data_IF_546370822023
#
_entry.id   IF_546370822023
#
_cell.length_a   1.000
_cell.length_b   1.000
_cell.length_c   1.000
_cell.angle_alpha   90.00
_cell.angle_beta   90.00
_cell.angle_gamma   90.00
#
_symmetry.space_group_name_H-M   'P 1'
#
loop_
_entity.id
_entity.type
_entity.pdbx_description
1 polymer ?
#
# COMPACT_ATOMS: atom_id res chain seq x y z
N UNK A 1 47.33 8.70 21.87
CA UNK A 1 46.38 7.72 20.60
C UNK A 1 45.22 7.29 20.81
N UNK A 2 45.06 6.44 22.13
CA UNK A 2 43.78 5.59 22.00
C UNK A 2 42.67 6.49 22.19
N UNK A 3 42.42 7.68 22.40
CA UNK A 3 41.54 8.75 22.20
C UNK A 3 40.46 8.63 21.30
N UNK A 4 42.27 8.82 19.86
CA UNK A 4 41.43 9.09 18.66
C UNK A 4 40.98 7.91 17.74
N UNK A 5 40.94 6.82 18.40
CA UNK A 5 40.56 5.47 17.69
C UNK A 5 39.09 5.14 18.16
N UNK A 6 38.52 5.94 19.69
CA UNK A 6 37.06 5.92 19.52
C UNK A 6 35.99 6.86 19.42
N UNK A 7 37.09 7.78 18.42
CA UNK A 7 36.17 8.42 17.96
C UNK A 7 36.19 8.26 16.06
N UNK A 8 36.83 7.43 15.93
CA UNK A 8 36.57 7.34 14.35
C UNK A 8 35.45 6.26 14.39
N UNK A 9 35.52 5.21 15.60
CA UNK A 9 34.76 3.93 15.39
C UNK A 9 33.09 4.72 15.61
N UNK A 10 32.94 5.48 16.22
CA UNK A 10 31.60 6.45 16.38
C UNK A 10 31.37 7.14 15.25
N UNK A 11 32.41 8.03 14.25
CA UNK A 11 31.66 8.23 13.26
C UNK A 11 31.50 7.42 12.11
N UNK A 12 32.34 6.15 12.33
CA UNK A 12 31.75 4.78 11.15
C UNK A 12 30.67 4.53 11.83
N UNK A 13 30.01 4.61 13.08
CA UNK A 13 28.41 4.07 13.09
C UNK A 13 27.57 4.67 12.80
N UNK A 14 27.92 6.29 12.98
CA UNK A 14 27.05 7.22 12.58
C UNK A 14 26.86 7.31 10.97
N UNK A 15 27.83 7.28 10.10
CA UNK A 15 27.31 6.56 8.65
C UNK A 15 26.30 5.90 8.32
N UNK A 16 26.20 4.49 8.69
CA UNK A 16 25.45 3.38 8.89
C UNK A 16 23.63 3.45 9.22
N UNK A 17 23.80 4.94 9.79
CA UNK A 17 22.47 5.23 10.14
C UNK A 17 22.08 6.65 9.39
N UNK A 18 22.27 6.67 8.16
CA UNK A 18 20.84 7.07 7.21
C UNK A 18 19.59 5.96 7.52
N UNK A 19 18.87 6.30 8.83
CA UNK A 19 17.65 5.63 8.91
C UNK A 19 16.43 5.71 7.77
N UNK A 20 16.58 4.88 6.58
CA UNK A 20 15.92 5.09 5.49
C UNK A 20 14.22 5.25 5.94
N UNK A 21 13.29 6.62 5.34
CA UNK A 21 12.19 7.08 5.70
C UNK A 21 11.61 6.98 4.74
N UNK A 22 10.27 6.81 5.37
CA UNK A 22 9.13 6.63 3.66
C UNK A 22 9.55 6.92 2.39
N UNK A 23 10.00 8.70 2.52
CA UNK A 23 10.35 9.66 1.41
C UNK A 23 11.48 8.48 0.64
N UNK A 24 13.03 7.88 1.07
CA UNK A 24 13.94 7.37 0.56
C UNK A 24 13.14 5.81 -0.23
N UNK A 25 12.07 5.19 0.66
CA UNK A 25 10.95 4.43 -0.14
C UNK A 25 10.69 4.26 -1.49
N UNK A 26 10.11 5.62 -1.21
CA UNK A 26 9.34 6.12 -2.72
C UNK A 26 10.29 6.36 -3.54
N UNK A 27 11.69 6.82 -3.44
CA UNK A 27 12.37 6.49 -4.68
C UNK A 27 13.27 5.06 -4.83
N UNK A 28 12.73 4.11 -3.97
CA UNK A 28 13.46 2.51 -4.09
C UNK A 28 12.10 2.06 -4.81
N UNK A 29 10.97 2.24 -4.90
CA UNK A 29 9.93 1.54 -5.23
C UNK A 29 10.22 1.14 -7.00
N UNK A 30 9.90 0.32 -7.44
CA UNK A 30 9.95 -0.07 -8.87
C UNK A 30 8.56 1.13 -9.43
N UNK A 31 9.08 1.67 -10.32
CA UNK A 31 7.83 2.42 -11.04
C UNK A 31 6.34 1.91 -11.72
N UNK A 32 6.84 0.61 -11.91
CA UNK A 32 5.34 0.12 -12.28
C UNK A 32 4.57 0.18 -11.18
N UNK A 33 4.87 0.12 -9.65
CA UNK A 33 3.84 0.35 -8.66
C UNK A 33 3.33 1.47 -8.36
N UNK A 34 3.85 2.75 -9.11
CA UNK A 34 3.92 4.02 -8.60
C UNK A 34 3.37 4.84 -9.72
N UNK A 35 2.36 4.52 -10.43
CA UNK A 35 1.89 4.81 -12.14
C UNK A 35 2.93 5.55 -12.91
N UNK A 36 4.13 4.62 -12.49
CA UNK A 36 5.18 4.85 -14.21
C UNK A 36 6.05 5.69 -13.80
N UNK A 37 5.75 6.65 -12.89
CA UNK A 37 6.78 8.25 -11.94
C UNK A 37 7.71 7.68 -12.36
N UNK A 38 8.72 8.34 -13.20
CA UNK A 38 10.37 8.54 -13.31
C UNK A 38 10.77 8.94 -11.78
N UNK A 39 12.34 8.31 -11.59
CA UNK A 39 12.85 8.98 -9.95
C UNK A 39 13.18 10.65 -9.90
N UNK A 40 13.51 11.43 -11.11
CA UNK A 40 13.78 12.76 -11.44
C UNK A 40 11.65 13.14 -11.01
N UNK A 41 10.58 12.53 -11.31
CA UNK A 41 9.25 13.42 -11.35
C UNK A 41 9.05 12.94 -9.84
N UNK A 42 9.44 11.75 -8.90
CA UNK A 42 9.16 11.73 -8.03
C UNK A 42 10.20 12.57 -6.63
N UNK A 43 10.91 12.64 -7.04
CA UNK A 43 11.97 14.08 -6.49
C UNK A 43 11.36 15.24 -6.62
N UNK A 44 10.39 16.00 -7.33
CA UNK A 44 10.09 16.81 -8.09
C UNK A 44 8.78 16.94 -6.87
N UNK A 45 7.78 15.81 -7.21
CA UNK A 45 6.70 15.41 -6.28
C UNK A 45 6.91 15.85 -4.71
N UNK A 46 8.19 15.65 -4.10
CA UNK A 46 8.88 15.56 -3.09
C UNK A 46 8.70 16.54 -2.71
N UNK A 47 9.41 17.45 -3.60
CA UNK A 47 9.80 19.46 -3.17
C UNK A 47 8.61 19.92 -3.51
N UNK A 48 7.86 19.51 -4.53
CA UNK A 48 6.89 20.80 -4.73
C UNK A 48 5.36 20.48 -4.07
N UNK A 49 5.22 18.96 -3.75
CA UNK A 49 3.86 18.61 -3.20
C UNK A 49 3.01 18.46 -4.15
N UNK A 50 3.51 18.92 -5.82
CA UNK A 50 2.53 18.92 -7.02
C UNK A 50 3.45 18.53 -7.87
N UNK A 51 2.96 17.91 -8.62
CA UNK A 51 3.21 17.56 -10.50
C UNK A 51 2.22 17.32 -11.54
N UNK A 52 2.67 18.44 -12.16
CA UNK A 52 1.38 17.95 -13.70
C UNK A 52 2.32 17.62 -14.93
N UNK A 53 1.65 16.36 -15.60
CA UNK A 53 2.21 15.84 -16.32
C UNK A 53 1.21 15.20 -17.40
N UNK A 54 1.01 15.55 -18.64
CA UNK A 54 0.42 15.27 -19.47
C UNK A 54 -1.05 16.01 -18.92
N UNK A 55 -1.79 15.69 -18.56
CA UNK A 55 -3.20 15.72 -18.20
C UNK A 55 -3.85 15.33 -17.25
N UNK A 56 -2.77 14.83 -16.69
CA UNK A 56 -2.72 14.00 -15.16
C UNK A 56 -2.14 15.49 -13.75
N UNK A 57 -2.78 15.67 -12.97
CA UNK A 57 -2.47 15.99 -11.73
C UNK A 57 -2.20 15.13 -10.94
N UNK A 58 -0.64 15.09 -10.20
CA UNK A 58 -0.55 13.92 -9.10
C UNK A 58 0.02 15.33 -7.95
N UNK A 59 -0.70 14.86 -6.29
CA UNK A 59 -0.08 15.34 -5.54
C UNK A 59 0.56 14.24 -4.08
N UNK A 60 1.26 14.28 -3.76
CA UNK A 60 1.86 13.96 -2.64
C UNK A 60 1.92 14.06 -1.10
N UNK A 61 0.92 13.59 -0.32
CA UNK A 61 1.21 13.70 0.87
C UNK A 61 2.21 12.47 1.76
N UNK A 62 2.58 13.07 2.85
CA UNK A 62 3.68 12.10 3.87
C UNK A 62 4.01 12.56 5.07
N UNK A 63 4.04 11.47 5.98
CA UNK A 63 4.36 11.08 7.07
C UNK A 63 5.32 10.43 7.84
N UNK A 64 6.86 11.18 7.78
CA UNK A 64 7.87 10.72 8.04
C UNK A 64 8.06 9.85 9.38
N UNK A 65 7.37 10.72 10.37
CA UNK A 65 7.63 9.95 11.80
C UNK A 65 6.48 8.56 11.84
N UNK A 66 5.59 8.48 10.80
CA UNK A 66 4.11 6.90 11.06
C UNK A 66 4.92 6.21 10.23
N UNK A 67 5.77 6.78 8.95
CA UNK A 67 6.51 6.07 7.54
C UNK A 67 5.37 5.86 6.58
N UNK A 68 4.73 6.94 6.58
CA UNK A 68 4.00 6.82 5.20
C UNK A 68 3.70 7.76 4.67
N UNK A 69 3.39 7.40 3.26
CA UNK A 69 3.01 8.20 2.53
C UNK A 69 2.01 8.00 1.30
N UNK A 70 1.14 9.10 0.52
CA UNK A 70 0.39 8.89 -0.34
C UNK A 70 0.45 9.77 -1.62
N UNK A 71 0.34 9.06 -2.75
CA UNK A 71 0.57 9.44 -4.21
C UNK A 71 -0.68 9.80 -4.29
N UNK A 72 -1.72 10.64 -4.53
CA UNK A 72 -2.48 10.91 -5.62
C UNK A 72 -2.75 11.21 -6.83
N UNK A 73 -3.27 10.65 -7.88
CA UNK A 73 -3.04 11.40 -9.35
C UNK A 73 -4.89 11.59 -9.51
N UNK A 74 -5.50 12.16 -10.70
CA UNK A 74 -6.26 12.40 -11.07
C UNK A 74 -6.54 13.39 -12.35
N UNK A 75 -7.25 13.24 -13.37
CA UNK A 75 -6.99 14.09 -14.80
C UNK A 75 -7.80 15.25 -14.57
N UNK A 76 -6.53 16.18 -14.86
CA UNK A 76 -7.00 17.58 -14.78
C UNK A 76 -8.00 18.03 -15.21
N UNK A 77 -9.09 17.49 -16.52
CA UNK A 77 -9.74 17.84 -17.45
C UNK A 77 -10.80 16.56 -17.92
N UNK A 78 -12.13 16.71 -18.31
CA UNK A 78 -12.78 15.67 -18.78
C UNK A 78 -13.14 14.32 -17.85
N UNK A 79 -11.83 13.72 -17.93
CA UNK A 79 -12.02 12.11 -17.33
C UNK A 79 -12.23 12.52 -15.65
N UNK A 80 -13.03 12.10 -14.94
CA UNK A 80 -13.17 11.98 -13.77
C UNK A 80 -12.40 10.58 -12.87
N UNK A 81 -11.46 10.12 -13.46
CA UNK A 81 -10.64 9.16 -12.95
C UNK A 81 -9.54 9.88 -12.26
N UNK A 82 -9.44 8.94 -10.82
CA UNK A 82 -8.24 8.98 -10.35
C UNK A 82 -7.42 7.45 -9.62
N UNK A 83 -6.45 7.47 -9.00
CA UNK A 83 -5.51 6.76 -8.24
C UNK A 83 -4.70 7.31 -7.37
N UNK A 84 -5.28 6.21 -6.24
CA UNK A 84 -4.38 6.54 -4.87
C UNK A 84 -3.49 4.82 -5.03
N UNK A 85 -1.92 5.93 -4.35
CA UNK A 85 -0.81 5.16 -4.09
C UNK A 85 0.00 5.33 -2.26
N UNK A 86 -0.59 4.49 -2.32
CA UNK A 86 -0.09 4.61 -0.12
C UNK A 86 1.57 3.73 -0.33
N UNK A 87 2.17 3.94 0.87
CA UNK A 87 3.09 3.22 1.25
C UNK A 87 3.52 3.46 2.55
N UNK A 88 3.71 2.23 2.97
CA UNK A 88 3.99 2.27 4.60
C UNK A 88 5.19 1.16 4.65
N UNK A 89 6.08 1.73 6.30
CA UNK A 89 6.88 0.49 6.38
C UNK A 89 6.80 0.35 7.86
N UNK A 90 7.27 -1.17 8.19
CA UNK A 90 7.47 -1.57 9.28
C UNK A 90 8.83 -1.79 9.83
N UNK A 91 9.32 -1.39 10.64
CA UNK A 91 10.98 -1.66 11.56
C UNK A 91 10.61 -3.42 11.61
N UNK A 92 11.47 -4.57 10.95
CA UNK A 92 11.38 -5.60 11.39
C UNK A 92 12.84 -6.24 11.66
N UNK A 93 13.03 -6.99 12.69
CA UNK A 93 14.33 -7.21 13.41
C UNK A 93 15.81 -6.85 12.86
N UNK A 94 16.00 -7.04 11.33
CA UNK A 94 17.10 -6.88 10.65
C UNK A 94 16.68 -6.38 8.84
N UNK A 95 15.93 -5.75 8.99
CA UNK A 95 15.00 -5.57 7.50
C UNK A 95 14.01 -4.67 7.67
N UNK A 96 13.42 -3.42 6.40
CA UNK A 96 12.32 -2.80 6.22
C UNK A 96 11.12 -3.94 5.89
N UNK A 97 9.88 -3.99 6.23
CA UNK A 97 9.35 -4.51 5.02
C UNK A 97 8.07 -3.17 5.11
N UNK A 98 8.09 -3.09 3.36
CA UNK A 98 7.35 -2.18 3.05
C UNK A 98 6.32 -2.60 2.17
N UNK A 99 5.09 -1.71 2.22
CA UNK A 99 3.45 -2.27 1.83
C UNK A 99 3.31 -1.04 0.76
N UNK A 100 2.95 -1.76 -0.40
CA UNK A 100 2.68 -0.57 -1.39
C UNK A 100 0.73 -0.95 -1.81
N UNK A 101 0.19 -0.13 -2.05
CA UNK A 101 -1.80 -0.25 -1.67
C UNK A 101 -2.02 0.53 -2.79
N UNK A 102 -2.54 0.43 -4.21
CA UNK A 102 -3.09 1.20 -5.13
C UNK A 102 -4.62 0.84 -5.34
N UNK A 103 -5.10 1.82 -5.68
CA UNK A 103 -6.75 1.85 -5.64
C UNK A 103 -6.62 3.12 -6.76
N UNK A 104 -7.25 2.29 -7.88
CA UNK A 104 -7.95 3.26 -9.26
C UNK A 104 -9.55 3.04 -8.85
N UNK A 105 -9.80 4.34 -9.44
CA UNK A 105 -11.45 4.64 -9.45
C UNK A 105 -11.82 5.62 -10.57
N UNK A 106 -13.13 5.74 -11.01
CA UNK A 106 -14.07 7.79 -11.79
C UNK A 106 -15.47 7.07 -11.22
N UNK A 107 -16.05 8.14 -11.22
CA UNK A 107 -17.45 8.07 -11.31
C UNK A 107 -18.06 8.28 -9.86
N UNK A 108 -17.09 7.71 -9.14
CA UNK A 108 -17.33 7.27 -7.64
C UNK A 108 -17.35 5.45 -7.30
N UNK A 109 -17.17 4.93 -8.30
CA UNK A 109 -16.83 3.50 -8.12
C UNK A 109 -15.62 3.02 -8.39
N UNK A 110 -14.68 2.04 -7.46
CA UNK A 110 -13.30 1.70 -7.77
C UNK A 110 -12.89 0.44 -7.48
N UNK A 111 -11.98 -0.35 -7.24
CA UNK A 111 -11.18 -1.29 -7.37
C UNK A 111 -9.90 -1.16 -6.47
N UNK A 112 -9.32 -2.15 -6.15
CA UNK A 112 -7.79 -1.76 -5.74
C UNK A 112 -7.27 -3.03 -6.88
N UNK A 113 -6.78 -1.64 -7.31
CA UNK A 113 -5.75 -2.43 -8.14
C UNK A 113 -4.26 -3.53 -8.32
N UNK A 114 -3.78 -2.80 -6.89
CA UNK A 114 -2.42 -3.96 -6.69
C UNK A 114 -2.43 -3.55 -5.17
N UNK A 115 -1.81 -4.70 -4.57
CA UNK A 115 -1.26 -4.67 -3.30
C UNK A 115 0.25 -5.38 -3.66
N UNK A 116 1.10 -4.88 -2.74
CA UNK A 116 2.33 -5.61 -2.84
C UNK A 116 3.44 -5.14 -1.53
N UNK A 117 3.90 -6.47 -1.12
CA UNK A 117 4.77 -6.14 0.29
C UNK A 117 6.76 -6.14 -0.53
N UNK A 118 7.16 -5.20 0.00
CA UNK A 118 8.64 -5.67 -0.35
C UNK A 118 9.27 -5.65 0.71
N UNK A 119 10.97 -6.71 1.24
CA UNK A 119 11.51 -6.31 1.87
C UNK A 119 13.32 -5.65 1.17
N UNK A 120 13.22 -4.61 2.55
CA UNK A 120 14.57 -3.96 2.37
C UNK A 120 15.79 -4.54 3.16
N UNK A 121 16.96 -4.63 3.14
CA UNK A 121 18.19 -4.82 3.49
C UNK A 121 19.26 -5.17 2.96
N UNK A 122 20.23 -3.94 3.66
CA UNK A 122 21.39 -4.47 3.09
C UNK A 122 21.47 -3.63 1.93
N UNK A 123 21.18 -2.39 1.46
CA UNK A 123 20.83 -1.51 0.20
C UNK A 123 19.98 -2.36 -0.70
N UNK A 124 19.44 -3.66 -0.41
CA UNK A 124 18.37 -4.27 -1.48
C UNK A 124 17.40 -4.13 -1.39
N UNK A 125 16.50 -3.84 -2.25
CA UNK A 125 14.86 -3.87 -2.06
C UNK A 125 14.49 -5.42 -2.90
N UNK A 126 14.39 -5.96 -2.57
CA UNK A 126 13.07 -7.25 -3.19
C UNK A 126 11.74 -7.63 -2.50
N UNK A 127 10.89 -7.99 -3.39
CA UNK A 127 9.48 -8.26 -3.49
C UNK A 127 9.57 -9.51 -2.95
N UNK A 128 8.19 -9.56 -1.80
CA UNK A 128 8.14 -10.51 -0.93
C UNK A 128 7.36 -11.58 -2.22
N UNK A 129 7.59 -12.78 -2.15
CA UNK A 129 6.79 -13.98 -2.61
C UNK A 129 5.65 -13.91 -1.81
N UNK A 130 5.77 -14.82 -0.57
CA UNK A 130 4.68 -14.61 0.27
C UNK A 130 4.70 -14.20 2.02
N UNK A 131 4.04 -14.25 2.51
CA UNK A 131 4.23 -14.44 4.01
C UNK A 131 3.15 -12.80 4.20
N UNK A 132 3.65 -12.45 5.28
CA UNK A 132 3.30 -11.65 5.89
C UNK A 132 2.10 -11.43 6.59
N UNK A 133 1.01 -11.78 5.70
CA UNK A 133 -0.54 -11.73 5.76
C UNK A 133 -0.77 -13.29 5.09
N UNK A 134 -1.68 -13.35 6.04
CA UNK A 134 -2.66 -15.09 5.67
C UNK A 134 -2.97 -15.08 4.26
N UNK A 135 -2.66 -16.41 3.08
CA UNK A 135 -2.68 -15.88 2.16
C UNK A 135 -2.34 -15.46 0.73
N UNK A 136 -1.21 -14.67 1.57
CA UNK A 136 -0.65 -13.30 0.59
C UNK A 136 0.53 -14.18 -0.55
N UNK A 137 0.24 -13.72 -1.20
CA UNK A 137 1.12 -13.86 -2.87
C UNK A 137 1.48 -12.70 -3.33
N UNK A 138 2.91 -12.63 -4.06
CA UNK A 138 3.27 -11.48 -4.96
C UNK A 138 2.24 -12.02 -6.25
N UNK A 139 1.51 -13.07 -6.30
CA UNK A 139 0.58 -12.74 -7.81
C UNK A 139 -0.92 -12.15 -7.32
N UNK A 140 -1.11 -10.84 -7.42
CA UNK A 140 -2.29 -9.78 -7.25
C UNK A 140 -3.50 -10.58 -7.47
N UNK A 141 -3.76 -11.42 -8.08
CA UNK A 141 -5.06 -11.34 -8.63
C UNK A 141 -5.50 -13.23 -7.78
N UNK A 142 -4.37 -13.71 -7.61
CA UNK A 142 -4.28 -15.25 -7.08
C UNK A 142 -4.90 -14.69 -5.10
N UNK A 143 -3.99 -13.55 -4.64
CA UNK A 143 -3.73 -13.05 -3.36
C UNK A 143 -4.85 -12.19 -3.49
N UNK A 144 -5.88 -11.39 -4.34
CA UNK A 144 -6.77 -10.82 -3.71
C UNK A 144 -8.49 -11.57 -3.54
N UNK A 145 -8.31 -12.56 -4.88
CA UNK A 145 -9.62 -13.62 -4.87
C UNK A 145 -9.49 -14.52 -3.52
N UNK A 146 -8.41 -15.09 -2.86
CA UNK A 146 -7.87 -15.61 -1.67
C UNK A 146 -8.34 -14.99 -0.58
N UNK A 147 -7.74 -13.43 -0.16
CA UNK A 147 -8.32 -12.56 0.70
C UNK A 147 -10.14 -12.40 0.56
N UNK A 148 -10.59 -12.67 -0.85
CA UNK A 148 -12.49 -12.30 -0.71
C UNK A 148 -13.01 -13.72 -0.42
N UNK A 149 -12.15 -14.56 -0.36
CA UNK A 149 -12.87 -15.90 -0.19
C UNK A 149 -12.71 -16.08 1.24
N UNK A 150 -12.07 -15.41 2.37
CA UNK A 150 -11.75 -14.83 3.62
C UNK A 150 -13.30 -14.39 3.94
N UNK A 151 -13.25 -13.47 3.44
CA UNK A 151 -14.60 -12.83 3.70
C UNK A 151 -15.87 -13.00 3.46
N UNK A 152 -15.90 -14.16 2.27
CA UNK A 152 -17.45 -14.74 1.88
C UNK A 152 -17.81 -16.02 2.85
N UNK A 153 -19.10 -16.43 3.25
CA UNK A 153 -19.50 -17.21 2.95
C UNK A 153 -18.77 -18.71 2.64
N UNK A 154 -19.08 -19.92 2.87
CA UNK A 154 -18.30 -21.15 1.89
C UNK A 154 -18.77 -21.46 1.20
N UNK A 155 -20.43 -21.14 0.82
CA UNK A 155 -21.07 -21.84 -0.22
C UNK A 155 -21.36 -20.49 -1.23
N UNK A 156 -20.69 -19.32 -1.15
CA UNK A 156 -20.54 -18.13 -2.23
C UNK A 156 -19.63 -18.78 -3.65
N UNK A 157 -20.60 -18.46 -4.31
CA UNK A 157 -20.35 -19.14 -5.67
C UNK A 157 -18.94 -17.81 -6.46
N UNK A 158 -18.32 -19.29 -7.53
CA UNK A 158 -17.22 -18.13 -7.45
C UNK A 158 -16.90 -17.00 -8.41
N UNK A 159 -18.03 -17.05 -9.65
CA UNK A 159 -18.59 -15.57 -10.15
C UNK A 159 -19.12 -14.61 -9.14
N UNK A 160 -19.78 -14.48 -7.92
CA UNK A 160 -19.81 -13.33 -7.19
C UNK A 160 -18.36 -13.26 -6.28
N UNK A 161 -17.32 -14.36 -5.76
CA UNK A 161 -16.25 -13.62 -5.04
C UNK A 161 -15.41 -12.60 -6.90
N UNK A 162 -15.46 -13.03 -7.68
CA UNK A 162 -14.86 -12.59 -8.75
C UNK A 162 -15.58 -10.66 -8.75
N UNK A 163 -16.54 -10.86 -8.55
CA UNK A 163 -17.46 -10.02 -9.12
C UNK A 163 -16.84 -8.59 -7.40
N UNK A 164 -16.89 -9.81 -6.30
CA UNK A 164 -16.42 -8.40 -5.18
C UNK A 164 -14.88 -8.82 -5.44
N UNK A 165 -13.67 -9.37 -5.96
CA UNK A 165 -12.80 -8.96 -6.24
C UNK A 165 -12.10 -7.89 -6.82
N UNK A 166 -13.58 -7.38 -7.88
CA UNK A 166 -13.52 -6.40 -8.52
C UNK A 166 -14.07 -5.20 -8.24
N UNK A 167 -14.71 -5.21 -7.10
CA UNK A 167 -15.32 -4.32 -6.63
C UNK A 167 -15.32 -3.78 -5.37
N UNK A 168 -15.27 -2.47 -5.06
CA UNK A 168 -15.32 -1.70 -3.52
C UNK A 168 -14.46 -2.66 -2.55
N UNK A 169 -13.90 -3.06 -3.09
CA UNK A 169 -12.32 -3.90 -2.12
C UNK A 169 -11.32 -3.05 -1.75
N UNK A 170 -10.73 -2.31 -0.47
CA UNK A 170 -9.45 -1.94 -0.27
C UNK A 170 -8.81 -2.67 0.60
N UNK A 171 -7.73 -2.90 0.58
CA UNK A 171 -6.79 -3.01 1.56
C UNK A 171 -5.72 -1.74 2.12
N UNK A 172 -6.30 -1.24 2.93
CA UNK A 172 -6.08 0.68 3.22
C UNK A 172 -4.84 0.17 4.19
N UNK A 173 -3.46 1.07 3.98
CA UNK A 173 -2.60 0.81 4.48
C UNK A 173 -2.62 2.07 5.76
N UNK A 174 -2.03 1.82 6.80
CA UNK A 174 -2.37 2.43 8.01
C UNK A 174 -1.70 3.96 7.92
N UNK A 175 -1.88 5.37 8.00
CA UNK A 175 -1.50 6.49 8.33
C UNK A 175 -0.63 6.60 9.87
N UNK A 176 -1.02 5.82 10.98
CA UNK A 176 -1.09 5.95 11.75
C UNK A 176 -1.39 4.72 12.51
N UNK A 177 -0.27 4.10 13.51
CA UNK A 177 0.02 2.89 13.96
C UNK A 177 0.26 1.68 13.06
N UNK A 178 0.07 0.66 13.00
CA UNK A 178 0.48 -0.31 12.30
C UNK A 178 -0.32 -1.69 11.32
N UNK A 179 -1.56 -1.47 12.22
CA UNK A 179 -2.60 -2.38 11.52
C UNK A 179 -3.19 -2.20 9.64
N UNK A 180 -3.14 -3.38 8.71
CA UNK A 180 -3.41 -3.46 8.14
C UNK A 180 -5.45 -3.56 8.04
N UNK A 181 -6.21 -2.22 7.32
CA UNK A 181 -7.27 -2.70 7.49
C UNK A 181 -7.95 -3.19 5.75
N UNK A 182 -8.52 -3.82 6.37
CA UNK A 182 -9.30 -4.58 4.57
C UNK A 182 -10.86 -4.59 4.88
N UNK A 183 -11.66 -3.91 4.04
CA UNK A 183 -13.04 -3.94 3.97
C UNK A 183 -13.82 -3.29 2.28
N UNK A 184 -14.97 -4.03 2.48
CA UNK A 184 -15.84 -3.41 1.29
C UNK A 184 -16.75 -2.14 1.54
N UNK A 185 -16.09 -1.04 0.81
CA UNK A 185 -16.46 0.46 1.27
C UNK A 185 -17.93 0.14 -0.17
N UNK A 186 -18.73 1.80 0.13
CA UNK A 186 -20.30 1.89 -0.39
C UNK A 186 -20.02 2.59 -1.98
N UNK A 187 -20.94 2.22 -3.01
CA UNK A 187 -20.70 2.80 -3.82
C UNK A 187 -21.25 4.38 -3.77
N UNK A 188 -20.80 5.70 -4.04
CA UNK A 188 -21.48 6.59 -4.34
C UNK A 188 -22.12 7.14 -5.83
N UNK A 189 -21.56 6.15 -7.08
CA UNK A 189 -22.16 6.43 -8.48
C UNK A 189 -23.41 6.18 -9.20
N UNK A 190 -23.88 5.14 -7.47
CA UNK A 190 -25.82 4.55 -8.68
C UNK A 190 -26.28 4.41 -7.27
N UNK A 191 -26.15 3.86 -6.35
CA UNK A 191 -27.06 3.60 -4.91
C UNK A 191 -25.97 3.22 -4.23
N UNK A 192 -25.72 4.34 -2.74
CA UNK A 192 -25.39 4.38 -1.98
C UNK A 192 -25.50 2.50 -1.26
N UNK A 193 -26.72 1.95 -1.48
CA UNK A 193 -27.59 0.43 -1.00
C UNK A 193 -26.73 -0.39 -1.71
N UNK A 194 -26.58 -0.45 -2.99
CA UNK A 194 -26.20 -0.90 -4.47
C UNK A 194 -25.20 -2.41 -3.29
N UNK A 195 -24.08 -2.26 -3.07
CA UNK A 195 -23.57 -2.90 -2.93
C UNK A 195 -24.28 -3.87 -1.37
N UNK A 196 -24.60 -3.20 -0.77
CA UNK A 196 -25.92 -4.06 0.27
C UNK A 196 -26.69 -5.04 -0.09
N UNK A 197 -27.37 -3.89 -0.86
CA UNK A 197 -28.59 -5.12 -1.74
C UNK A 197 -27.88 -6.15 -2.73
N UNK A 198 -27.11 -6.45 -3.06
CA UNK A 198 -26.08 -7.19 -3.93
C UNK A 198 -25.44 -8.50 -3.19
N UNK A 199 -24.58 -7.93 -2.20
CA UNK A 199 -23.15 -8.62 -2.23
C UNK A 199 -23.57 -8.75 -0.22
N UNK A 200 -24.15 -8.04 0.22
CA UNK A 200 -24.33 -8.30 1.80
C UNK A 200 -24.37 -9.43 2.51
N UNK A 201 -25.45 -10.15 1.38
CA UNK A 201 -25.55 -11.44 2.19
C UNK A 201 -25.17 -12.49 2.25
N UNK A 202 -23.95 -12.38 0.68
CA UNK A 202 -22.36 -13.30 1.07
C UNK A 202 -21.77 -13.54 1.70
N UNK A 203 -21.18 -12.02 2.73
CA UNK A 203 -20.11 -11.95 3.47
C UNK A 203 -20.46 -12.58 4.90
N UNK A 204 -19.52 -13.12 5.42
CA UNK A 204 -19.13 -13.24 6.70
C UNK A 204 -19.00 -12.25 7.96
N UNK A 205 -17.85 -11.40 6.59
CA UNK A 205 -18.00 -9.57 7.62
C UNK A 205 -17.57 -9.13 6.42
N UNK A 206 -17.89 -7.49 6.75
CA UNK A 206 -17.62 -6.29 5.90
C UNK A 206 -16.21 -5.47 5.80
N UNK A 207 -16.00 -6.09 7.15
CA UNK A 207 -14.26 -5.40 7.11
C UNK A 207 -13.66 -6.35 8.27
N UNK A 208 -12.21 -6.48 8.36
CA UNK A 208 -11.56 -6.83 8.91
C UNK A 208 -10.53 -6.18 9.20
N UNK A 209 -9.67 -5.97 10.56
CA UNK A 209 -8.65 -5.44 10.75
C UNK A 209 -7.84 -6.33 11.25
N UNK A 210 -6.36 -6.64 10.10
CA UNK A 210 -5.03 -7.52 10.37
C UNK A 210 -4.26 -6.86 10.87
N UNK A 211 -3.85 -7.12 12.67
CA UNK A 211 -3.27 -6.55 13.67
C UNK A 211 -1.75 -7.11 13.34
N UNK A 212 -0.66 -6.07 13.44
CA UNK A 212 1.16 -6.31 13.76
C UNK A 212 1.01 -6.79 14.79
N UNK A 213 1.13 -8.27 14.64
CA UNK A 213 2.27 -8.86 15.60
C UNK A 213 3.44 -8.83 15.59
N UNK A 214 4.02 -8.06 16.72
CA UNK A 214 5.68 -8.03 16.66
C UNK A 214 6.32 -9.06 17.05
N UNK A 215 5.90 -10.04 17.58
CA UNK A 215 7.26 -11.23 17.91
C UNK A 215 7.20 -11.72 16.31
N UNK A 216 5.98 -12.27 15.84
CA UNK A 216 6.53 -13.18 15.20
C UNK A 216 6.72 -12.36 13.62
N UNK A 217 6.23 -11.00 13.89
CA UNK A 217 6.60 -10.35 12.75
C UNK A 217 5.39 -10.51 11.30
N UNK A 218 4.08 -10.70 11.49
CA UNK A 218 2.97 -10.95 10.84
C UNK A 218 1.57 -10.27 10.74
N UNK A 219 1.02 -9.92 10.20
CA UNK A 219 -0.58 -9.53 10.76
C UNK A 219 -1.37 -10.77 10.69
N UNK A 220 -1.96 -10.84 11.73
CA UNK A 220 -3.17 -11.56 12.04
C UNK A 220 -4.46 -11.03 12.46
#
# INVERSE_FOLDING_TARGET
MKKVFYLSILFLSIQNLCAQNIVDFFYSIPAQYLDSLSYVERKSLIKNKRLEKYDMLYTVEYDIKNGYLRLEQSYTEGQSGYGIYEIVYWNVKNKKLIAVSSVLGSNGGFHQNNFKFFEYKDENLSEVRNGYLKSYTSNFEVFINNLVGEFTKKNTSQSVKGDLSQSQFTIALPRKGKNIAVSFKENNMSDPTYFDKNYARYLNFREKVYKWNEIKEVFE
#
